data_IF_292425824210
#
_entry.id   IF_292425824210
#
_cell.length_a   1.000
_cell.length_b   1.000
_cell.length_c   1.000
_cell.angle_alpha   90.00
_cell.angle_beta   90.00
_cell.angle_gamma   90.00
#
_symmetry.space_group_name_H-M   'P 1'
#
loop_
_entity.id
_entity.type
_entity.pdbx_description
1 polymer ?
#
# COMPACT_ATOMS: atom_id res chain seq x y z
N UNK A 1 -6.36 -30.32 1.78
CA UNK A 1 -5.99 -29.26 1.49
C UNK A 1 -6.15 -28.05 3.05
N UNK A 2 -5.71 -28.37 4.20
CA UNK A 2 -6.06 -27.06 5.08
C UNK A 2 -6.14 -25.74 4.34
N UNK A 3 -7.45 -24.80 4.92
CA UNK A 3 -7.30 -23.55 4.59
C UNK A 3 -6.55 -22.82 5.67
N UNK A 4 -5.91 -21.70 5.02
CA UNK A 4 -5.15 -21.01 5.88
C UNK A 4 -6.11 -19.95 7.16
N UNK A 5 -5.86 -19.77 7.85
CA UNK A 5 -7.03 -19.27 8.87
C UNK A 5 -7.02 -17.69 8.41
N UNK A 6 -8.25 -17.00 8.02
CA UNK A 6 -8.65 -15.80 7.82
C UNK A 6 -9.34 -15.05 8.49
N UNK A 7 -8.06 -13.88 9.06
CA UNK A 7 -8.67 -12.86 10.57
C UNK A 7 -10.05 -12.74 9.41
N UNK A 8 -11.06 -12.42 10.75
CA UNK A 8 -12.44 -11.47 10.47
C UNK A 8 -11.93 -10.34 10.27
N UNK A 9 -12.75 -9.71 9.07
CA UNK A 9 -12.93 -8.23 8.43
C UNK A 9 -13.95 -7.59 10.19
N UNK A 10 -13.28 -7.04 10.91
CA UNK A 10 -13.84 -5.88 12.48
C UNK A 10 -13.74 -4.52 11.37
N UNK A 11 -12.58 -3.83 10.66
CA UNK A 11 -12.89 -2.20 10.93
C UNK A 11 -12.11 -2.45 9.49
N UNK A 12 -12.03 -1.06 8.99
CA UNK A 12 -11.34 0.04 7.53
C UNK A 12 -9.40 -0.85 7.86
N UNK A 13 -9.04 -0.57 9.14
CA UNK A 13 -7.81 -1.00 9.23
C UNK A 13 -7.59 -2.61 9.51
N UNK A 14 -6.96 -3.19 8.11
CA UNK A 14 -7.12 -4.61 8.00
C UNK A 14 -7.69 -5.43 6.69
N UNK A 15 -8.71 -4.34 5.99
CA UNK A 15 -9.42 -4.56 5.02
C UNK A 15 -8.68 -4.89 3.63
N UNK A 16 -7.48 -4.77 3.35
CA UNK A 16 -6.68 -4.99 2.46
C UNK A 16 -5.83 -6.64 3.03
N UNK A 17 -5.52 -6.76 3.71
CA UNK A 17 -5.13 -7.95 4.29
C UNK A 17 -6.36 -8.79 4.33
N UNK A 18 -7.58 -8.96 4.83
CA UNK A 18 -8.47 -9.25 4.82
C UNK A 18 -8.73 -9.83 3.23
N UNK A 19 -9.16 -8.53 2.21
CA UNK A 19 -9.14 -8.97 0.53
C UNK A 19 -8.58 -9.89 0.46
N UNK A 20 -7.07 -9.85 0.62
CA UNK A 20 -5.90 -10.81 -0.33
C UNK A 20 -6.52 -12.15 -0.01
N UNK A 21 -6.34 -11.98 1.95
CA UNK A 21 -6.35 -13.93 2.22
C UNK A 21 -7.75 -14.27 1.82
N UNK A 22 -8.80 -13.65 1.67
CA UNK A 22 -9.99 -14.16 0.77
C UNK A 22 -10.00 -14.90 -0.16
N UNK A 23 -9.08 -13.40 -1.13
CA UNK A 23 -9.26 -13.50 -2.40
C UNK A 23 -7.97 -15.21 -2.62
N UNK A 24 -7.44 -15.49 -1.95
CA UNK A 24 -6.22 -16.56 -2.29
C UNK A 24 -7.19 -17.59 -1.62
N UNK A 25 -7.79 -17.96 -0.57
CA UNK A 25 -8.97 -18.61 -0.12
C UNK A 25 -9.76 -19.57 -1.51
N UNK A 26 -10.24 -18.14 -1.76
CA UNK A 26 -11.49 -18.64 -3.22
C UNK A 26 -10.75 -19.27 -4.48
N UNK A 27 -9.38 -18.73 -4.66
CA UNK A 27 -8.73 -19.54 -5.41
C UNK A 27 -8.16 -21.01 -5.27
N UNK A 28 -7.79 -21.09 -3.63
CA UNK A 28 -7.18 -22.25 -3.54
C UNK A 28 -8.60 -23.36 -3.78
N UNK A 29 -9.87 -22.74 -3.74
CA UNK A 29 -11.05 -23.66 -3.77
C UNK A 29 -11.40 -23.38 -4.78
N UNK A 30 -11.47 -23.00 -6.04
CA UNK A 30 -11.14 -22.91 -7.74
C UNK A 30 -12.62 -22.00 -7.64
N UNK A 31 -13.16 -21.23 -6.75
CA UNK A 31 -14.56 -20.74 -7.08
C UNK A 31 -14.27 -19.16 -7.10
N UNK A 32 -13.04 -18.43 -7.46
CA UNK A 32 -12.71 -17.22 -7.24
C UNK A 32 -13.35 -16.47 -8.79
N UNK A 33 -13.34 -17.65 -9.80
CA UNK A 33 -14.16 -17.06 -10.91
C UNK A 33 -15.51 -16.23 -10.63
N UNK A 34 -16.68 -16.84 -9.71
CA UNK A 34 -17.82 -16.04 -9.10
C UNK A 34 -17.62 -14.57 -9.33
N UNK A 35 -16.83 -14.04 -8.70
CA UNK A 35 -16.31 -12.88 -8.68
C UNK A 35 -16.26 -11.60 -9.45
N UNK A 36 -15.67 -12.09 -10.73
CA UNK A 36 -15.63 -11.67 -12.08
C UNK A 36 -16.13 -12.04 -13.46
N UNK A 37 -16.60 -12.89 -13.26
CA UNK A 37 -17.17 -13.60 -14.78
C UNK A 37 -19.02 -13.51 -14.72
N UNK A 38 -19.53 -12.99 -15.30
CA UNK A 38 -20.76 -13.56 -15.37
C UNK A 38 -21.47 -15.04 -15.27
N UNK A 39 -22.46 -15.14 -14.58
CA UNK A 39 -23.30 -16.57 -15.03
C UNK A 39 -23.69 -17.23 -16.27
N UNK A 40 -23.18 -18.76 -16.61
CA UNK A 40 -23.51 -18.91 -18.26
C UNK A 40 -24.73 -18.63 -18.23
N UNK A 41 -25.14 -18.67 -19.96
CA UNK A 41 -26.48 -17.67 -20.29
C UNK A 41 -26.65 -18.96 -21.78
N UNK A 42 -27.93 -19.15 -21.74
CA UNK A 42 -27.64 -20.64 -22.26
C UNK A 42 -29.14 -21.67 -21.69
N UNK A 43 -30.14 -22.15 -22.84
CA UNK A 43 -31.10 -23.05 -22.85
C UNK A 43 -31.11 -24.69 -22.51
N UNK A 44 -30.05 -24.98 -23.24
CA UNK A 44 -29.73 -26.12 -23.75
C UNK A 44 -29.50 -27.09 -22.25
N UNK A 45 -29.17 -28.24 -22.44
CA UNK A 45 -29.26 -29.15 -20.70
C UNK A 45 -27.66 -28.85 -20.78
N UNK A 46 -26.67 -28.99 -21.26
CA UNK A 46 -25.07 -28.28 -20.79
C UNK A 46 -25.40 -27.13 -20.52
N UNK A 47 -26.02 -26.15 -20.57
CA UNK A 47 -26.53 -24.87 -20.30
C UNK A 47 -26.97 -24.78 -18.61
N UNK A 48 -27.92 -26.04 -18.01
CA UNK A 48 -28.24 -26.27 -17.35
C UNK A 48 -27.47 -26.46 -16.47
N UNK A 49 -26.87 -27.66 -16.88
CA UNK A 49 -25.59 -28.16 -15.59
C UNK A 49 -24.84 -26.96 -15.56
N UNK A 50 -24.51 -26.34 -15.95
CA UNK A 50 -23.39 -25.24 -16.00
C UNK A 50 -24.08 -24.17 -14.83
N UNK A 51 -25.19 -23.72 -15.05
CA UNK A 51 -25.53 -22.66 -14.25
C UNK A 51 -26.02 -23.33 -12.82
N UNK A 52 -26.62 -24.80 -12.61
CA UNK A 52 -26.14 -25.35 -11.79
C UNK A 52 -24.78 -25.45 -10.71
N UNK A 53 -23.80 -25.69 -11.43
CA UNK A 53 -22.40 -25.34 -11.17
C UNK A 53 -21.76 -24.08 -10.63
N UNK A 54 -22.10 -22.82 -11.32
CA UNK A 54 -22.55 -21.93 -11.24
C UNK A 54 -22.73 -21.64 -9.53
N UNK A 55 -24.39 -21.97 -9.59
CA UNK A 55 -25.09 -21.71 -8.60
C UNK A 55 -24.59 -22.32 -7.00
N UNK A 56 -23.89 -23.28 -7.13
CA UNK A 56 -23.15 -23.90 -5.91
C UNK A 56 -22.17 -23.56 -5.80
N UNK A 57 -20.98 -22.71 -6.79
CA UNK A 57 -19.55 -21.93 -6.54
C UNK A 57 -20.21 -20.77 -5.84
N UNK A 58 -21.38 -19.98 -6.39
CA UNK A 58 -21.62 -18.54 -5.82
C UNK A 58 -22.58 -18.62 -4.59
N UNK A 59 -22.96 -19.99 -3.93
CA UNK A 59 -23.39 -19.86 -2.71
C UNK A 59 -22.56 -20.17 -1.85
N UNK A 60 -21.08 -21.05 -2.33
CA UNK A 60 -20.06 -21.12 -1.87
C UNK A 60 -19.30 -20.62 -1.71
N UNK A 61 -18.79 -19.66 -2.63
CA UNK A 61 -18.02 -18.28 -2.63
C UNK A 61 -18.71 -16.86 -1.36
N UNK A 62 -20.48 -16.74 -1.75
CA UNK A 62 -20.65 -15.96 -0.56
C UNK A 62 -20.50 -16.81 0.73
N UNK A 63 -20.70 -18.00 1.21
CA UNK A 63 -20.08 -18.62 2.45
C UNK A 63 -19.10 -18.63 3.11
N UNK A 64 -17.92 -18.60 2.27
CA UNK A 64 -16.76 -18.47 2.25
C UNK A 64 -16.37 -16.68 2.60
N UNK A 65 -17.19 -16.00 1.92
CA UNK A 65 -16.94 -14.37 2.14
C UNK A 65 -17.58 -14.05 3.54
N UNK A 66 -18.56 -14.07 3.70
CA UNK A 66 -19.48 -14.42 5.27
C UNK A 66 -18.84 -14.96 6.37
N UNK A 67 -18.30 -15.91 6.38
CA UNK A 67 -17.53 -16.53 7.48
C UNK A 67 -16.33 -15.98 7.98
N UNK A 68 -15.66 -14.69 6.86
CA UNK A 68 -14.60 -14.17 7.44
C UNK A 68 -15.06 -12.73 7.68
N UNK A 69 -16.13 -12.78 7.79
CA UNK A 69 -16.98 -11.08 8.49
C UNK A 69 -16.92 -11.34 9.88
N UNK A 70 -16.91 -10.55 11.23
CA UNK A 70 -17.18 -10.62 12.26
C UNK A 70 -18.19 -10.69 12.40
N UNK A 71 -18.93 -11.11 13.87
CA UNK A 71 -20.21 -11.64 14.04
C UNK A 71 -21.02 -9.96 14.17
N UNK A 72 -19.87 -8.50 14.22
CA UNK A 72 -20.89 -7.16 14.15
C UNK A 72 -21.35 -6.92 12.66
N UNK A 73 -20.29 -7.16 11.95
CA UNK A 73 -20.65 -7.28 10.32
C UNK A 73 -21.33 -8.51 9.90
N UNK A 74 -21.60 -9.19 10.20
CA UNK A 74 -22.66 -10.39 9.20
C UNK A 74 -23.70 -10.16 9.54
N UNK A 75 -24.61 -9.00 10.15
CA UNK A 75 -25.86 -9.06 9.97
C UNK A 75 -26.52 -7.98 9.14
N UNK A 76 -25.19 -7.02 8.72
CA UNK A 76 -24.82 -5.83 7.85
C UNK A 76 -25.38 -6.21 6.18
N UNK A 77 -23.85 -7.74 6.15
CA UNK A 77 -24.13 -8.01 4.57
C UNK A 77 -24.84 -9.58 4.39
N UNK A 78 -25.44 -10.38 5.20
CA UNK A 78 -25.45 -11.78 4.89
C UNK A 78 -26.99 -11.70 3.55
N UNK A 79 -27.90 -10.28 3.75
CA UNK A 79 -28.69 -9.93 3.34
C UNK A 79 -28.45 -10.06 1.52
N UNK A 80 -27.38 -10.17 1.31
CA UNK A 80 -26.46 -10.14 -0.08
C UNK A 80 -27.23 -11.38 -0.61
N UNK A 81 -27.28 -11.11 -1.92
CA UNK A 81 -28.10 -12.65 -2.24
C UNK A 81 -26.85 -13.47 -2.93
N UNK A 82 -25.60 -12.96 -3.92
CA UNK A 82 -24.51 -13.62 -4.91
C UNK A 82 -23.22 -13.40 -3.57
N UNK A 83 -22.42 -13.95 -4.10
CA UNK A 83 -20.82 -13.91 -3.61
C UNK A 83 -20.25 -12.58 -3.84
N UNK A 84 -20.72 -12.22 -5.83
CA UNK A 84 -20.49 -10.76 -6.21
C UNK A 84 -20.74 -9.59 -5.52
N UNK A 85 -21.78 -9.83 -5.19
CA UNK A 85 -22.81 -8.21 -4.99
C UNK A 85 -22.12 -8.45 -3.46
N UNK A 86 -22.29 -9.41 -2.40
CA UNK A 86 -21.33 -9.12 -1.17
C UNK A 86 -20.14 -8.77 -1.09
N UNK A 87 -19.09 -9.44 -2.33
CA UNK A 87 -17.69 -8.66 -1.93
C UNK A 87 -17.67 -7.45 -2.54
N UNK A 88 -18.76 -6.57 -3.53
CA UNK A 88 -18.53 -5.25 -3.93
C UNK A 88 -18.99 -4.64 -2.95
N UNK A 89 -19.93 -5.08 -2.26
CA UNK A 89 -20.66 -4.18 -0.88
C UNK A 89 -19.50 -3.87 0.17
N UNK A 90 -18.94 -5.15 0.43
CA UNK A 90 -17.94 -4.99 1.23
C UNK A 90 -16.67 -3.93 0.96
N UNK A 91 -16.43 -4.20 -0.51
CA UNK A 91 -15.54 -3.29 -0.99
C UNK A 91 -15.79 -1.48 -1.08
N UNK A 92 -17.24 -1.68 -1.41
CA UNK A 92 -17.72 0.03 -1.18
C UNK A 92 -17.70 0.71 -0.07
N UNK A 93 -17.46 0.01 1.30
CA UNK A 93 -17.50 -0.30 2.77
C UNK A 93 -16.01 0.52 2.69
N UNK A 94 -15.03 -0.64 2.59
CA UNK A 94 -14.11 -0.89 3.08
C UNK A 94 -12.40 -0.28 2.01
N UNK A 95 -12.77 -0.37 0.99
CA UNK A 95 -11.94 0.17 0.03
C UNK A 95 -11.98 1.55 -0.22
N UNK A 96 -10.99 2.28 1.13
CA UNK A 96 -11.01 3.49 1.26
C UNK A 96 -9.61 4.13 0.21
N UNK A 97 -9.11 3.39 -0.29
CA UNK A 97 -7.34 3.85 -0.77
C UNK A 97 -7.66 5.27 -1.36
N UNK A 98 -8.22 5.18 -2.02
CA UNK A 98 -8.29 6.60 -2.64
C UNK A 98 -8.44 8.09 -2.13
N UNK A 99 -9.86 7.76 -1.00
CA UNK A 99 -10.02 9.17 0.26
C UNK A 99 -8.70 8.50 1.13
N UNK A 100 -7.45 7.37 1.27
CA UNK A 100 -6.41 7.55 2.12
C UNK A 100 -5.53 8.74 1.07
N UNK A 101 -5.58 8.60 0.11
CA UNK A 101 -4.70 8.53 -0.91
C UNK A 101 -4.72 10.31 -0.93
N UNK A 102 -5.98 10.68 -0.99
CA UNK A 102 -6.21 12.03 -1.46
C UNK A 102 -5.98 12.86 0.08
N UNK A 103 -6.11 12.83 1.01
CA UNK A 103 -5.86 13.20 1.98
C UNK A 103 -4.55 12.93 2.47
N UNK A 104 -3.57 11.96 1.97
CA UNK A 104 -1.95 11.75 1.88
C UNK A 104 -1.22 12.83 1.55
N UNK A 105 -0.26 13.21 2.55
CA UNK A 105 0.84 14.66 2.81
C UNK A 105 1.97 13.97 3.17
N UNK A 106 3.44 14.56 2.21
CA UNK A 106 4.61 14.16 2.57
C UNK A 106 4.99 14.81 3.60
N UNK A 107 5.46 14.53 4.47
CA UNK A 107 6.28 14.94 6.12
C UNK A 107 7.80 14.99 5.54
N UNK A 108 8.54 16.14 5.80
CA UNK A 108 9.61 16.33 5.32
C UNK A 108 10.87 15.39 6.65
N UNK A 109 10.24 15.51 7.77
CA UNK A 109 11.04 14.83 8.96
C UNK A 109 11.20 13.10 8.56
N UNK A 110 10.15 12.44 7.25
CA UNK A 110 10.43 10.78 7.67
C UNK A 110 11.12 10.75 6.10
N UNK A 111 11.41 9.60 6.01
CA UNK A 111 12.26 8.89 4.46
C UNK A 111 11.07 9.32 4.06
N UNK A 112 11.44 10.00 2.64
CA UNK A 112 11.12 10.36 1.53
C UNK A 112 10.87 9.17 0.59
N UNK A 113 11.30 7.76 0.30
CA UNK A 113 10.92 6.65 -0.29
C UNK A 113 10.01 5.62 0.03
N UNK A 114 10.17 5.47 1.60
CA UNK A 114 8.99 5.05 2.17
C UNK A 114 7.81 5.59 1.86
N UNK A 115 7.59 6.84 2.37
CA UNK A 115 6.35 7.80 2.10
C UNK A 115 5.91 7.61 0.54
N UNK A 116 7.04 8.03 -0.43
CA UNK A 116 6.14 7.55 -1.94
C UNK A 116 5.97 6.53 -2.24
N UNK A 117 6.29 5.08 -1.84
CA UNK A 117 5.62 3.88 -1.85
C UNK A 117 4.57 3.89 -1.53
N UNK A 118 4.13 4.32 0.27
CA UNK A 118 2.97 4.49 0.57
C UNK A 118 2.25 5.14 -0.40
N UNK A 119 2.30 6.29 -0.86
CA UNK A 119 1.56 7.43 -1.72
C UNK A 119 1.19 6.56 -3.03
N UNK A 120 2.43 6.01 -3.69
CA UNK A 120 1.72 4.79 -5.56
C UNK A 120 0.77 3.47 -4.74
N UNK A 121 1.30 2.86 -3.24
CA UNK A 121 0.66 2.01 -3.20
C UNK A 121 -1.02 2.44 -3.08
N UNK A 122 -1.46 3.76 -2.38
CA UNK A 122 -2.57 3.95 -2.55
C UNK A 122 -3.47 4.43 -3.24
N UNK A 123 -2.27 5.27 -4.48
CA UNK A 123 -2.81 5.35 -5.65
C UNK A 123 -3.49 4.13 -6.23
N UNK A 124 -2.54 3.74 -6.53
CA UNK A 124 -2.38 2.50 -7.52
C UNK A 124 -4.29 1.30 -7.18
N UNK A 125 -4.35 1.67 -5.74
CA UNK A 125 -5.24 0.48 -4.96
C UNK A 125 -6.27 1.49 -4.93
N UNK A 126 -6.51 2.58 -5.03
CA UNK A 126 -7.67 3.44 -4.98
C UNK A 126 -7.95 3.45 -6.20
N UNK A 127 -7.48 3.33 -7.88
CA UNK A 127 -7.86 3.19 -8.96
C UNK A 127 -8.46 2.22 -9.55
N UNK A 128 -9.09 1.07 -8.56
CA UNK A 128 -10.01 0.22 -8.79
C UNK A 128 -11.56 0.73 -8.93
N UNK A 129 -11.68 2.20 -8.85
CA UNK A 129 -12.49 2.79 -8.89
C UNK A 129 -12.81 3.50 -9.81
N UNK A 130 -11.82 3.97 -10.46
CA UNK A 130 -11.47 4.98 -11.49
C UNK A 130 -10.82 3.95 -12.93
N UNK A 131 -10.86 4.46 -14.00
CA UNK A 131 -10.84 3.81 -14.93
C UNK A 131 -9.79 5.16 -15.87
N UNK A 132 -8.69 5.35 -15.29
CA UNK A 132 -7.75 6.31 -15.36
C UNK A 132 -6.73 5.75 -15.88
N UNK A 133 -5.76 6.22 -16.72
CA UNK A 133 -3.91 6.01 -17.25
C UNK A 133 -3.32 5.78 -15.70
N UNK A 134 -2.31 5.03 -15.59
CA UNK A 134 -1.12 5.16 -14.87
C UNK A 134 -0.55 6.56 -14.44
N UNK A 135 -0.42 7.35 -15.73
CA UNK A 135 0.17 8.82 -16.29
C UNK A 135 -0.76 9.98 -14.80
N UNK A 136 -1.96 9.37 -14.67
CA UNK A 136 -2.85 9.93 -13.70
C UNK A 136 -2.14 9.83 -12.49
N UNK A 137 -1.48 8.74 -11.83
CA UNK A 137 -1.49 8.41 -10.49
C UNK A 137 -0.27 9.88 -10.09
N UNK A 138 0.56 9.36 -11.25
CA UNK A 138 2.33 9.96 -11.46
C UNK A 138 1.47 11.21 -10.91
N UNK A 139 1.13 12.20 -11.70
CA UNK A 139 0.99 13.53 -11.97
C UNK A 139 0.06 13.74 -10.68
N UNK A 140 -0.65 12.80 -10.30
CA UNK A 140 -1.57 12.97 -8.53
C UNK A 140 -0.22 13.41 -7.81
N UNK A 141 0.85 12.27 -7.56
CA UNK A 141 1.86 12.30 -7.00
C UNK A 141 2.62 13.59 -6.68
N UNK A 142 2.52 13.78 -7.83
CA UNK A 142 3.81 15.13 -8.11
C UNK A 142 2.98 16.48 -7.66
N UNK A 143 1.81 16.42 -7.86
CA UNK A 143 0.69 18.03 -7.27
C UNK A 143 1.36 17.48 -5.69
N UNK A 144 1.33 16.32 -5.24
CA UNK A 144 1.35 16.56 -3.82
C UNK A 144 2.79 16.46 -3.46
N UNK A 145 4.02 16.43 -4.05
CA UNK A 145 5.44 16.96 -4.02
C UNK A 145 5.45 17.47 -3.35
N UNK A 146 6.31 17.88 -2.30
CA UNK A 146 7.54 19.27 -1.94
C UNK A 146 8.29 19.91 -3.05
N UNK A 147 8.15 21.15 -3.48
CA UNK A 147 8.27 21.83 -4.57
C UNK A 147 9.93 21.75 -5.40
N UNK A 148 10.66 21.28 -4.37
CA UNK A 148 12.13 21.30 -4.24
C UNK A 148 12.65 19.44 -5.23
N UNK A 149 10.86 18.78 -5.29
CA UNK A 149 10.47 17.47 -5.88
C UNK A 149 9.82 17.76 -7.26
N UNK A 150 9.01 18.52 -6.86
CA UNK A 150 8.24 18.58 -7.75
C UNK A 150 8.68 19.23 -9.13
N UNK A 151 9.86 20.72 -8.75
CA UNK A 151 10.23 21.22 -10.24
C UNK A 151 11.18 20.43 -10.90
N UNK A 152 12.35 19.82 -10.12
CA UNK A 152 13.57 18.66 -10.87
C UNK A 152 12.71 17.22 -11.74
N UNK A 153 10.93 16.84 -11.47
CA UNK A 153 10.80 15.99 -12.06
C UNK A 153 10.27 16.86 -13.53
N UNK A 154 8.73 18.00 -13.19
CA UNK A 154 8.43 18.66 -14.10
C UNK A 154 9.62 19.23 -15.32
N UNK A 155 10.72 19.26 -14.81
CA UNK A 155 11.79 20.03 -16.21
C UNK A 155 12.64 19.17 -17.08
N UNK A 156 12.23 17.45 -16.29
CA UNK A 156 13.20 16.38 -16.72
C UNK A 156 12.16 15.97 -17.75
N UNK A 157 10.31 16.10 -17.72
CA UNK A 157 9.60 15.44 -18.13
C UNK A 157 9.41 15.94 -19.85
N UNK A 158 9.29 14.57 -20.79
CA UNK A 158 8.75 14.84 -22.27
C UNK A 158 7.70 15.23 -22.31
N UNK A 159 7.47 16.41 -23.14
CA UNK A 159 5.54 16.54 -23.30
C UNK A 159 4.78 16.99 -22.08
N UNK A 160 5.45 17.30 -20.94
CA UNK A 160 4.68 17.28 -19.70
C UNK A 160 3.86 16.14 -19.25
N UNK A 161 4.40 15.42 -19.39
CA UNK A 161 3.92 13.67 -18.96
C UNK A 161 4.52 13.29 -17.82
N UNK A 162 4.22 13.38 -16.38
CA UNK A 162 4.81 12.85 -15.68
C UNK A 162 5.04 10.93 -15.36
N UNK A 163 5.83 10.55 -15.40
CA UNK A 163 5.75 9.42 -15.00
C UNK A 163 6.36 8.75 -13.13
N UNK A 164 6.09 7.29 -13.33
CA UNK A 164 6.37 7.27 -11.58
C UNK A 164 7.46 6.84 -11.50
N UNK A 165 8.37 6.45 -12.88
CA UNK A 165 10.00 5.98 -12.75
C UNK A 165 10.57 7.35 -12.54
N UNK A 166 10.19 8.60 -13.51
CA UNK A 166 10.96 9.77 -13.11
C UNK A 166 10.88 9.94 -11.47
N UNK A 167 9.36 9.88 -11.28
CA UNK A 167 9.22 10.64 -9.55
C UNK A 167 10.42 9.91 -8.88
N UNK A 168 10.41 8.20 -9.18
CA UNK A 168 11.00 7.73 -8.10
C UNK A 168 12.71 7.81 -8.38
N UNK A 169 13.23 8.19 -10.13
CA UNK A 169 14.22 8.45 -9.65
C UNK A 169 15.07 10.17 -8.90
N UNK A 170 13.74 11.17 -9.38
CA UNK A 170 13.98 11.82 -8.57
C UNK A 170 14.51 11.93 -7.03
N UNK A 171 13.22 11.09 -6.23
CA UNK A 171 13.29 10.94 -5.19
C UNK A 171 14.24 10.33 -4.67
N UNK A 172 14.70 9.03 -5.04
CA UNK A 172 16.52 8.44 -4.77
C UNK A 172 17.44 9.34 -5.21
N UNK A 173 17.61 10.33 -5.75
CA UNK A 173 18.70 11.32 -5.44
C UNK A 173 18.61 11.67 -4.36
N UNK A 174 17.71 12.57 -4.15
CA UNK A 174 17.21 13.57 -2.80
C UNK A 174 17.61 13.06 -1.26
N UNK A 175 16.65 11.50 -1.57
CA UNK A 175 16.79 10.90 -0.01
C UNK A 175 18.49 10.40 -0.16
N UNK A 176 19.07 10.22 -1.49
CA UNK A 176 20.39 9.71 -1.02
C UNK A 176 21.77 10.89 -0.49
N UNK A 177 21.07 12.12 -0.55
CA UNK A 177 21.65 13.65 -0.19
C UNK A 177 20.98 13.87 1.00
N UNK A 178 19.69 13.63 1.33
CA UNK A 178 19.33 13.57 2.82
C UNK A 178 19.90 12.83 3.96
N UNK A 179 20.58 11.41 3.75
CA UNK A 179 21.43 10.55 4.18
C UNK A 179 22.67 10.88 4.37
N UNK A 180 22.96 11.38 3.14
CA UNK A 180 24.72 12.03 3.64
C UNK A 180 24.52 13.28 4.50
N UNK A 181 23.71 14.33 4.50
CA UNK A 181 23.73 15.23 5.66
C UNK A 181 23.33 14.47 6.75
N UNK A 182 22.54 14.07 7.00
CA UNK A 182 22.20 13.23 8.49
C UNK A 182 23.36 12.37 8.76
N UNK A 183 24.05 11.35 8.03
CA UNK A 183 25.68 11.23 8.50
C UNK A 183 26.16 11.83 9.19
N UNK A 184 26.96 13.15 8.09
CA UNK A 184 27.62 14.42 8.68
C UNK A 184 27.21 14.72 9.68
N UNK A 185 25.91 14.91 10.10
CA UNK A 185 25.46 15.62 11.07
C UNK A 185 25.67 14.94 12.49
N UNK A 186 25.83 13.83 12.31
CA UNK A 186 25.71 12.25 13.29
C UNK A 186 27.29 12.55 13.60
N UNK A 187 28.27 12.61 12.82
CA UNK A 187 29.67 12.26 12.58
C UNK A 187 30.25 14.12 13.36
N UNK A 188 29.51 14.64 13.32
CA UNK A 188 29.86 15.88 13.97
C UNK A 188 29.32 16.11 15.34
N UNK A 189 27.95 15.56 15.53
CA UNK A 189 27.64 15.29 16.47
C UNK A 189 27.95 14.43 17.93
N UNK A 190 29.15 13.32 16.88
CA UNK A 190 29.68 12.28 17.89
C UNK A 190 30.87 12.93 18.00
N UNK A 191 31.42 13.50 17.21
CA UNK A 191 32.63 14.67 17.44
C UNK A 191 32.86 15.35 18.59
N UNK A 192 31.41 15.98 18.91
CA UNK A 192 31.21 17.19 19.53
C UNK A 192 30.93 16.66 21.46
N UNK A 193 30.40 15.37 21.02
CA UNK A 193 30.13 14.51 22.42
C UNK A 193 31.16 13.93 22.62
N UNK A 194 32.29 13.37 21.79
CA UNK A 194 33.37 13.11 22.31
C UNK A 194 34.51 13.81 23.38
N UNK A 195 33.97 13.61 24.38
CA UNK A 195 35.04 14.74 25.39
C UNK A 195 36.61 14.15 25.95
N UNK A 196 37.11 13.41 24.55
CA UNK A 196 38.23 12.94 24.27
C UNK A 196 39.23 13.35 25.01
N UNK A 197 39.70 13.43 26.59
CA UNK A 197 40.51 14.24 27.57
C UNK A 197 41.94 13.42 26.95
N UNK A 198 42.94 14.29 27.29
CA UNK A 198 44.39 13.79 27.09
C UNK A 198 44.32 11.94 26.83
N UNK A 199 44.79 11.12 25.75
CA UNK A 199 44.81 9.59 25.81
C UNK A 199 45.98 9.42 27.05
N UNK A 200 46.71 10.21 27.44
CA UNK A 200 47.59 9.91 28.52
C UNK A 200 47.51 10.26 29.94
N UNK A 201 46.17 10.88 30.41
CA UNK A 201 45.97 11.32 31.78
C UNK A 201 44.71 11.58 31.63
N UNK A 202 43.68 11.60 30.67
CA UNK A 202 42.10 11.70 30.52
C UNK A 202 41.64 13.09 31.04
N UNK A 203 42.37 14.26 31.00
CA UNK A 203 42.35 15.59 31.75
C UNK A 203 41.29 16.27 29.85
N UNK A 204 40.66 16.80 29.96
CA UNK A 204 39.84 17.47 28.99
C UNK A 204 41.07 19.08 28.53
N UNK A 205 41.17 19.47 27.36
CA UNK A 205 41.71 20.83 27.33
C UNK A 205 43.48 20.49 26.27
N UNK A 206 43.44 19.38 26.30
CA UNK A 206 45.04 18.76 25.55
C UNK A 206 44.90 17.87 24.79
N UNK A 207 45.64 17.72 23.71
CA UNK A 207 46.07 16.26 23.48
C UNK A 207 47.25 15.77 23.79
N UNK A 208 47.47 14.02 23.74
CA UNK A 208 48.81 13.17 24.40
C UNK A 208 49.92 14.03 24.15
N UNK A 209 50.14 14.36 22.51
CA UNK A 209 51.55 14.84 22.45
C UNK A 209 51.92 16.29 23.38
N UNK A 210 51.11 16.62 24.04
CA UNK A 210 50.90 17.89 24.79
C UNK A 210 50.38 17.81 26.08
N UNK A 211 50.34 16.61 26.57
CA UNK A 211 50.68 16.71 28.11
C UNK A 211 51.73 16.58 28.98
N UNK A 212 51.64 17.50 29.88
CA UNK A 212 52.80 17.64 31.08
C UNK A 212 52.52 17.00 32.09
N UNK A 213 52.14 15.65 32.67
CA UNK A 213 51.77 14.80 33.82
C UNK A 213 52.77 13.97 33.37
#
# INVERSE_FOLDING_TARGET
MALLPVKPLDAVDGYLRWKESVLLRLHTVGIAHVLSHDPPSGSDAASSAEAAKWARDDAMCRGHILATLSDRLLPDYVHHATGRALWEAVARTYDVAWQRFTRFEFDDGAPLLEQLAHAEALGVTGRSWLKGDLDFIAYMCHEKLPADLAIPISVGSVDGNVTMDRVWKVARVKEASRLREVDELQGKATMAEDPRGCWNCGQPGHISRNCRA
#
